data_IF_519277679655
#
_entry.id   IF_519277679655
#
_cell.length_a   1.000
_cell.length_b   1.000
_cell.length_c   1.000
_cell.angle_alpha   90.00
_cell.angle_beta   90.00
_cell.angle_gamma   90.00
#
_symmetry.space_group_name_H-M   'P 1'
#
loop_
_entity.id
_entity.type
_entity.pdbx_description
1 polymer ?
#
# COMPACT_ATOMS: atom_id res chain seq x y z
N UNK A 1 55.99 5.22 4.53
CA UNK A 1 55.38 4.89 3.09
C UNK A 1 53.90 5.83 2.81
N UNK A 2 54.07 6.36 1.88
CA UNK A 2 53.05 7.53 1.23
C UNK A 2 51.70 6.66 1.22
N UNK A 3 50.71 6.88 2.13
CA UNK A 3 49.22 5.95 2.26
C UNK A 3 48.51 6.75 1.50
N UNK A 4 48.81 7.74 0.81
CA UNK A 4 48.16 8.99 -0.51
C UNK A 4 47.75 8.02 -1.53
N UNK A 5 49.11 6.80 -1.85
CA UNK A 5 48.87 6.04 -2.86
C UNK A 5 48.18 4.80 -2.88
N UNK A 6 47.53 4.81 -1.71
CA UNK A 6 46.38 3.45 -1.41
C UNK A 6 46.77 2.22 -1.57
N UNK A 7 46.34 1.28 -1.52
CA UNK A 7 47.00 -0.17 -1.05
C UNK A 7 47.07 -1.00 -2.20
N UNK A 8 47.56 -2.52 -1.83
CA UNK A 8 47.76 -3.24 -2.87
C UNK A 8 46.33 -4.23 -2.44
N UNK A 9 45.91 -5.22 -1.33
CA UNK A 9 45.42 -5.96 -1.47
C UNK A 9 45.21 -5.94 0.70
N UNK A 10 44.29 -6.54 0.89
CA UNK A 10 43.82 -7.08 2.60
C UNK A 10 44.59 -8.57 2.42
N UNK A 11 45.02 -8.28 3.92
CA UNK A 11 45.77 -9.87 4.53
C UNK A 11 45.33 -9.50 5.87
N UNK A 12 45.55 -11.10 6.72
CA UNK A 12 46.42 -11.63 7.75
C UNK A 12 47.62 -12.09 7.32
N UNK A 13 48.06 -11.35 8.68
CA UNK A 13 48.94 -12.24 9.50
C UNK A 13 48.90 -13.57 9.61
N UNK A 14 49.67 -14.43 9.71
CA UNK A 14 49.51 -15.99 10.16
C UNK A 14 48.75 -16.23 11.00
N UNK A 15 49.63 -15.45 12.26
CA UNK A 15 49.26 -15.40 13.70
C UNK A 15 47.36 -14.90 13.88
N UNK A 16 46.81 -14.15 12.73
CA UNK A 16 45.48 -13.74 12.64
C UNK A 16 45.03 -14.28 12.14
N UNK A 17 44.84 -15.31 10.80
CA UNK A 17 44.40 -16.23 10.21
C UNK A 17 44.15 -17.52 11.06
N UNK A 18 45.28 -17.74 12.29
CA UNK A 18 44.69 -18.98 12.82
C UNK A 18 43.91 -18.78 14.04
N UNK A 19 43.21 -17.36 14.43
CA UNK A 19 42.51 -17.11 14.93
C UNK A 19 40.86 -17.48 14.51
N UNK A 20 40.72 -17.74 13.27
CA UNK A 20 39.33 -17.56 12.32
C UNK A 20 39.56 -19.31 11.60
N UNK A 21 38.90 -20.15 10.77
CA UNK A 21 38.76 -21.03 10.32
C UNK A 21 38.90 -20.48 8.79
N UNK A 22 40.04 -20.75 7.97
CA UNK A 22 40.15 -20.61 6.61
C UNK A 22 39.00 -21.50 6.20
N UNK A 23 38.59 -21.04 4.71
CA UNK A 23 37.58 -21.55 3.90
C UNK A 23 36.20 -21.59 4.37
N UNK A 24 35.98 -21.29 5.88
CA UNK A 24 34.67 -20.95 6.15
C UNK A 24 34.46 -19.77 6.84
N UNK A 25 35.46 -19.28 7.32
CA UNK A 25 35.43 -17.28 8.11
C UNK A 25 35.56 -16.84 7.00
N UNK A 26 36.64 -16.87 5.87
CA UNK A 26 37.07 -16.33 4.68
C UNK A 26 37.52 -17.01 4.22
N UNK A 27 37.90 -16.50 2.27
CA UNK A 27 38.52 -17.01 1.60
C UNK A 27 39.75 -16.93 0.57
N UNK A 28 40.98 -17.80 0.42
CA UNK A 28 41.97 -16.83 0.16
C UNK A 28 43.20 -17.71 -0.06
N UNK A 29 44.49 -17.12 -0.47
CA UNK A 29 45.68 -17.30 -0.48
C UNK A 29 46.70 -17.15 0.02
N UNK A 30 47.49 -17.94 0.48
CA UNK A 30 49.01 -17.73 0.59
C UNK A 30 50.17 -17.04 0.08
N UNK A 31 50.22 -16.11 0.65
CA UNK A 31 51.60 -15.34 -0.53
C UNK A 31 53.01 -15.24 0.32
N UNK A 32 53.60 -14.74 0.01
CA UNK A 32 55.00 -14.20 0.30
C UNK A 32 55.56 -12.96 -0.55
N UNK A 33 55.38 -11.71 0.08
CA UNK A 33 55.75 -10.72 -0.10
C UNK A 33 56.63 -9.59 0.31
N UNK A 34 58.03 -9.29 0.20
CA UNK A 34 58.64 -8.79 1.27
C UNK A 34 59.40 -9.47 2.12
N UNK A 35 59.54 -10.85 2.08
CA UNK A 35 60.04 -12.01 2.97
C UNK A 35 58.74 -12.55 3.96
N UNK A 36 58.00 -12.27 4.28
CA UNK A 36 56.61 -11.81 5.29
C UNK A 36 55.58 -13.11 4.64
N UNK A 37 55.48 -14.05 5.31
CA UNK A 37 54.00 -14.56 4.87
C UNK A 37 52.71 -14.35 5.02
N UNK A 38 52.02 -14.27 4.33
CA UNK A 38 50.48 -13.31 4.22
C UNK A 38 49.42 -14.12 3.36
N UNK A 39 48.56 -13.75 4.69
CA UNK A 39 46.81 -14.81 3.78
C UNK A 39 46.23 -13.58 3.01
N UNK A 40 46.36 -13.38 1.80
CA UNK A 40 45.93 -12.41 0.91
C UNK A 40 44.04 -12.81 1.00
N UNK A 41 43.26 -11.92 1.45
CA UNK A 41 42.31 -12.16 1.73
C UNK A 41 41.24 -12.23 0.44
N UNK A 42 39.92 -13.01 -0.71
CA UNK A 42 39.47 -12.99 -1.79
C UNK A 42 38.13 -12.52 -1.54
N UNK A 43 37.72 -13.22 -0.48
CA UNK A 43 36.70 -13.11 0.55
C UNK A 43 36.61 -12.87 1.97
N UNK A 44 35.20 -12.52 2.39
CA UNK A 44 35.36 -12.53 4.04
C UNK A 44 33.69 -13.23 4.05
N UNK A 45 33.49 -14.47 4.53
CA UNK A 45 31.77 -14.96 4.88
C UNK A 45 31.55 -14.21 6.54
N UNK A 46 32.27 -14.71 7.55
CA UNK A 46 32.12 -13.81 9.04
C UNK A 46 31.50 -15.05 9.72
N UNK A 47 31.95 -15.30 10.78
CA UNK A 47 31.07 -16.20 11.68
C UNK A 47 29.56 -16.18 12.21
N UNK A 48 29.60 -14.98 12.13
CA UNK A 48 27.73 -14.24 12.45
C UNK A 48 26.84 -14.93 11.01
N UNK A 49 25.99 -15.14 11.41
CA UNK A 49 24.99 -15.42 10.22
C UNK A 49 24.25 -14.32 10.44
N UNK A 50 23.24 -14.07 8.87
CA UNK A 50 22.66 -12.48 9.42
C UNK A 50 23.18 -11.39 8.94
N UNK A 51 24.37 -11.16 8.09
CA UNK A 51 25.21 -10.09 8.13
C UNK A 51 24.85 -9.32 6.40
N UNK A 52 24.27 -10.74 5.05
CA UNK A 52 24.47 -10.33 4.37
C UNK A 52 23.39 -11.41 3.25
N UNK A 53 24.15 -11.69 2.13
CA UNK A 53 23.24 -12.10 1.04
C UNK A 53 22.11 -12.91 1.37
N UNK A 54 22.41 -13.56 2.48
CA UNK A 54 21.20 -14.66 3.17
C UNK A 54 20.24 -13.50 3.40
N UNK A 55 20.44 -12.65 4.35
CA UNK A 55 18.78 -11.36 4.62
C UNK A 55 18.17 -11.18 3.42
N UNK A 56 18.86 -11.01 2.15
CA UNK A 56 18.04 -10.73 1.06
C UNK A 56 17.12 -12.20 0.63
N UNK A 57 17.94 -13.17 0.49
CA UNK A 57 16.84 -14.13 0.13
C UNK A 57 15.92 -14.60 1.26
N UNK A 58 16.19 -14.48 2.75
CA UNK A 58 15.07 -14.43 4.33
C UNK A 58 13.73 -13.44 3.17
N UNK A 59 14.57 -12.12 2.78
CA UNK A 59 13.72 -11.29 2.51
C UNK A 59 12.64 -11.42 1.23
N UNK A 60 13.27 -11.64 -0.05
CA UNK A 60 12.35 -12.29 -0.97
C UNK A 60 11.64 -13.71 -0.23
N UNK A 61 11.95 -14.40 0.26
CA UNK A 61 11.08 -15.48 0.97
C UNK A 61 9.59 -15.30 1.32
N UNK A 62 9.66 -14.33 2.14
CA UNK A 62 8.48 -13.65 2.85
C UNK A 62 7.66 -12.69 2.20
N UNK A 63 8.19 -12.14 1.06
CA UNK A 63 7.56 -11.28 -0.07
C UNK A 63 6.78 -12.19 -0.89
N UNK A 64 7.58 -13.38 -1.01
CA UNK A 64 6.80 -14.47 -2.02
C UNK A 64 5.81 -14.78 -1.58
N UNK A 65 5.59 -15.13 0.05
CA UNK A 65 4.63 -15.63 0.41
C UNK A 65 3.26 -14.33 1.18
N UNK A 66 3.77 -13.32 0.91
CA UNK A 66 3.09 -12.34 1.30
C UNK A 66 2.10 -11.73 -0.34
N UNK A 67 2.87 -11.98 -1.06
CA UNK A 67 2.07 -12.20 -2.45
C UNK A 67 1.27 -13.04 -2.74
N UNK A 68 1.61 -14.71 -2.53
CA UNK A 68 0.77 -15.51 -1.94
C UNK A 68 -0.61 -15.18 -1.45
N UNK A 69 -0.33 -15.15 -0.24
CA UNK A 69 -1.38 -14.89 0.77
C UNK A 69 -2.56 -13.48 0.30
N UNK A 70 -1.74 -12.56 -0.17
CA UNK A 70 -3.11 -11.64 -0.58
C UNK A 70 -4.20 -12.44 -1.57
N UNK A 71 -3.67 -13.03 -2.04
CA UNK A 71 -4.78 -13.91 -3.35
C UNK A 71 -5.26 -14.87 -2.80
N UNK A 72 -4.98 -15.48 -1.30
CA UNK A 72 -5.99 -16.63 -0.57
C UNK A 72 -6.77 -16.14 0.37
N UNK A 73 -6.15 -15.22 0.44
CA UNK A 73 -6.55 -14.76 2.52
C UNK A 73 -6.83 -13.13 2.29
N UNK A 74 -7.28 -12.85 3.87
CA UNK A 74 -7.34 -11.81 4.09
C UNK A 74 -5.83 -11.04 4.72
N UNK A 75 -5.66 -9.87 4.07
CA UNK A 75 -4.34 -9.69 4.23
C UNK A 75 -4.45 -8.19 4.50
N UNK A 76 -4.53 -7.65 5.58
CA UNK A 76 -3.92 -5.97 6.39
C UNK A 76 -2.65 -5.97 6.90
N UNK A 77 -1.99 -4.58 6.55
CA UNK A 77 -0.81 -3.71 7.25
C UNK A 77 -1.10 -2.47 8.29
N UNK A 78 -1.00 -2.32 9.70
CA UNK A 78 -0.38 -1.46 10.22
C UNK A 78 0.39 -0.86 10.43
N UNK A 79 1.14 0.14 9.86
CA UNK A 79 1.82 0.97 9.48
C UNK A 79 2.33 2.21 11.23
N UNK A 80 2.33 1.38 11.97
CA UNK A 80 2.28 2.31 13.40
C UNK A 80 3.89 3.14 13.67
N UNK A 81 5.00 2.52 13.36
CA UNK A 81 6.18 2.80 13.44
C UNK A 81 6.95 3.00 11.95
N UNK A 82 7.89 2.63 11.81
CA UNK A 82 9.10 3.00 10.20
C UNK A 82 8.65 1.87 9.48
N UNK A 83 8.52 1.67 8.48
CA UNK A 83 8.68 0.43 7.62
C UNK A 83 9.79 0.54 6.44
N UNK A 84 10.64 0.33 6.50
CA UNK A 84 11.99 0.03 5.32
C UNK A 84 12.00 -0.96 4.52
N UNK A 85 12.51 -1.11 3.27
CA UNK A 85 13.27 -1.47 2.26
C UNK A 85 12.37 -3.45 2.29
N UNK A 86 12.36 -4.29 2.71
CA UNK A 86 11.55 -5.42 2.48
C UNK A 86 10.16 -4.95 3.75
N UNK A 87 9.77 -4.06 4.52
CA UNK A 87 8.69 -3.97 5.15
C UNK A 87 7.85 -3.27 4.20
N UNK A 88 8.86 -2.51 3.73
CA UNK A 88 7.66 -1.61 2.59
C UNK A 88 7.11 -2.05 1.47
N UNK A 89 7.75 -3.60 0.99
CA UNK A 89 7.11 -3.88 0.17
C UNK A 89 6.11 -5.21 0.34
N UNK A 90 6.71 -6.24 1.95
CA UNK A 90 5.54 -6.48 2.53
C UNK A 90 4.03 -5.65 3.15
N UNK A 91 4.37 -4.46 3.34
CA UNK A 91 2.98 -3.59 3.20
C UNK A 91 2.41 -3.56 2.14
N UNK A 92 3.09 -3.39 1.18
CA UNK A 92 2.22 -2.76 -0.05
C UNK A 92 2.02 -4.35 -0.74
N UNK A 93 2.54 -5.37 -0.71
CA UNK A 93 2.34 -6.74 -1.16
C UNK A 93 1.15 -7.58 -0.71
N UNK A 94 0.47 -7.30 0.71
CA UNK A 94 -0.11 -6.85 1.58
C UNK A 94 -1.78 -6.42 1.22
N UNK A 95 -1.28 -5.08 0.15
CA UNK A 95 -2.35 -4.62 -0.22
C UNK A 95 -2.72 -3.54 0.82
N UNK A 96 -3.76 -3.71 1.74
CA UNK A 96 -4.53 -3.13 2.32
C UNK A 96 -3.96 -2.63 3.58
N UNK A 97 -3.67 -1.13 3.45
CA UNK A 97 -2.65 -0.26 4.25
C UNK A 97 -2.89 0.57 5.30
N UNK A 98 -2.85 0.35 6.58
CA UNK A 98 -3.57 1.59 6.91
C UNK A 98 -2.25 2.26 7.68
N UNK A 99 -1.77 3.58 7.56
CA UNK A 99 -0.83 4.18 7.88
C UNK A 99 -0.80 5.22 9.12
N UNK A 100 -0.11 5.15 10.10
CA UNK A 100 0.12 5.97 11.09
C UNK A 100 1.06 7.10 10.33
N UNK A 101 0.25 8.47 11.35
CA UNK A 101 0.53 10.06 10.74
C UNK A 101 2.31 10.35 10.97
N UNK A 102 2.90 9.32 11.60
CA UNK A 102 4.50 9.20 12.24
C UNK A 102 4.77 8.06 11.61
N UNK A 103 4.31 7.26 10.63
CA UNK A 103 4.82 6.09 10.35
C UNK A 103 5.38 5.82 8.88
N UNK A 104 6.67 6.35 8.48
CA UNK A 104 6.73 6.31 7.04
C UNK A 104 7.53 4.98 6.36
N UNK A 105 6.69 4.66 5.40
CA UNK A 105 7.00 3.84 4.36
C UNK A 105 8.24 4.17 3.44
N UNK A 106 9.13 3.46 3.08
CA UNK A 106 10.06 3.90 2.16
C UNK A 106 11.22 2.82 2.16
N UNK A 107 11.92 2.94 0.95
CA UNK A 107 12.75 1.91 0.38
C UNK A 107 13.94 2.18 1.40
N UNK A 108 14.75 3.74 1.37
CA UNK A 108 16.15 4.28 1.42
C UNK A 108 15.64 5.38 2.01
N UNK A 109 16.42 5.34 3.26
CA UNK A 109 16.18 6.46 4.20
C UNK A 109 17.02 7.81 3.78
N UNK A 110 16.95 9.06 4.24
CA UNK A 110 16.70 10.50 3.87
C UNK A 110 18.56 10.65 3.85
N UNK A 111 18.60 9.95 4.89
CA UNK A 111 20.52 10.39 5.09
C UNK A 111 21.24 9.73 3.95
N UNK A 112 21.26 8.06 3.59
CA UNK A 112 21.87 8.00 2.57
C UNK A 112 21.26 8.04 1.41
N UNK A 113 20.23 9.04 0.90
CA UNK A 113 19.82 9.33 -0.11
C UNK A 113 20.79 11.00 -0.18
N UNK A 114 20.56 11.50 0.61
CA UNK A 114 22.00 12.99 0.78
C UNK A 114 23.05 12.47 0.78
N UNK A 115 23.49 11.00 1.46
CA UNK A 115 24.71 11.14 1.33
C UNK A 115 25.48 10.51 -0.10
N UNK A 116 24.40 10.08 -0.64
CA UNK A 116 24.41 9.75 -2.46
C UNK A 116 24.63 10.63 -3.31
N UNK A 117 23.81 11.57 -3.19
CA UNK A 117 23.31 13.17 -3.91
C UNK A 117 24.75 13.96 -3.50
N UNK A 118 25.33 13.45 -2.41
CA UNK A 118 26.65 14.98 -2.13
C UNK A 118 25.75 16.19 -1.53
N UNK A 119 24.83 16.29 -1.07
CA UNK A 119 23.76 17.82 -0.32
C UNK A 119 22.62 17.17 0.08
N UNK A 120 22.72 18.45 1.34
CA UNK A 120 21.65 17.80 1.83
C UNK A 120 20.03 18.13 0.87
N UNK A 121 19.42 17.69 0.47
CA UNK A 121 18.14 17.16 -0.48
C UNK A 121 16.91 16.85 0.47
N UNK A 122 17.07 16.09 1.39
CA UNK A 122 15.73 15.96 2.05
C UNK A 122 16.16 15.79 3.47
N UNK A 123 14.61 16.38 4.24
CA UNK A 123 15.53 16.85 5.42
C UNK A 123 14.16 15.31 6.39
N UNK A 124 13.99 14.90 6.20
CA UNK A 124 12.87 13.64 6.73
C UNK A 124 12.79 12.63 6.75
N UNK A 125 12.23 11.25 7.14
CA UNK A 125 11.63 10.55 6.40
C UNK A 125 10.26 10.76 5.92
N UNK A 126 9.60 11.50 6.56
CA UNK A 126 8.13 11.59 5.81
C UNK A 126 8.04 12.10 4.53
N UNK A 127 8.95 13.33 4.03
CA UNK A 127 9.36 13.79 2.73
C UNK A 127 9.69 12.36 1.73
N UNK A 128 9.48 11.26 2.41
CA UNK A 128 10.18 10.06 1.61
C UNK A 128 8.74 9.04 1.58
N UNK A 129 8.11 8.77 2.43
CA UNK A 129 7.34 7.49 3.02
C UNK A 129 6.14 8.40 3.95
N UNK A 130 5.88 9.43 3.99
CA UNK A 130 4.69 9.72 5.07
C UNK A 130 3.70 10.00 4.07
N UNK A 131 2.66 9.90 5.03
CA UNK A 131 0.91 10.23 4.68
C UNK A 131 1.10 11.02 3.40
N UNK A 132 1.75 12.03 3.08
CA UNK A 132 1.37 13.09 2.49
C UNK A 132 1.87 12.81 0.98
N UNK A 133 2.56 11.67 1.03
CA UNK A 133 3.30 10.74 0.04
C UNK A 133 2.09 9.64 -0.48
N UNK A 134 1.96 8.69 0.75
CA UNK A 134 1.72 7.59 -0.08
C UNK A 134 -0.04 7.32 0.56
N UNK A 135 -0.92 8.04 0.99
CA UNK A 135 -1.87 8.19 1.04
C UNK A 135 -2.73 9.07 -0.43
N UNK A 136 -2.07 10.52 -0.90
CA UNK A 136 -2.19 10.95 -2.52
C UNK A 136 -2.10 9.92 -3.94
N UNK A 137 -1.06 9.03 -3.30
CA UNK A 137 -0.79 7.78 -4.08
C UNK A 137 -0.87 6.47 -4.48
N UNK A 138 -2.14 6.47 -3.20
CA UNK A 138 -2.30 5.36 -3.07
C UNK A 138 -2.31 3.97 -2.44
N UNK A 139 -0.88 4.01 -2.26
CA UNK A 139 -0.34 2.94 -1.19
C UNK A 139 -0.30 2.45 0.05
N UNK A 140 -1.22 4.18 0.51
CA UNK A 140 -1.80 3.74 1.89
C UNK A 140 -3.44 3.81 1.89
N UNK A 141 -4.54 3.32 2.10
CA UNK A 141 -5.96 2.86 2.12
C UNK A 141 -6.15 4.54 3.30
N UNK A 142 -5.81 4.52 4.39
CA UNK A 142 -6.36 5.34 5.95
C UNK A 142 -5.05 5.75 6.54
N UNK A 143 -5.50 6.99 6.95
CA UNK A 143 -4.36 7.44 7.78
C UNK A 143 -4.79 7.34 8.93
N UNK A 144 -3.83 6.72 10.02
CA UNK A 144 -4.54 6.77 11.91
C UNK A 144 -3.66 7.96 12.26
N UNK A 145 -4.52 8.08 12.94
CA UNK A 145 -3.54 9.83 14.08
C UNK A 145 -2.73 8.70 15.43
N UNK A 146 -3.15 8.04 15.40
CA UNK A 146 -2.59 7.27 16.90
C UNK A 146 -2.84 5.65 16.74
N UNK A 147 -2.47 4.73 17.79
CA UNK A 147 -2.57 3.35 17.53
C UNK A 147 -3.62 2.80 18.06
N UNK A 148 -4.70 3.73 18.51
CA UNK A 148 -6.35 3.41 19.14
C UNK A 148 -7.07 3.41 18.03
N UNK A 149 -6.75 4.39 17.57
CA UNK A 149 -7.34 4.92 16.51
C UNK A 149 -7.31 3.71 15.08
N UNK A 150 -5.75 3.54 14.83
CA UNK A 150 -5.07 2.68 13.71
C UNK A 150 -6.00 0.90 14.20
N UNK A 151 -5.71 0.54 15.34
CA UNK A 151 -6.77 -0.58 15.91
C UNK A 151 -8.33 -0.60 15.94
N UNK A 152 -8.82 0.78 15.85
CA UNK A 152 -9.90 0.68 15.52
C UNK A 152 -10.77 0.57 14.04
N UNK A 153 -9.75 1.14 13.26
CA UNK A 153 -10.01 1.14 11.56
C UNK A 153 -9.51 -0.46 11.25
N UNK A 154 -8.72 -1.20 11.68
CA UNK A 154 -8.81 -2.66 11.47
C UNK A 154 -9.70 -3.17 12.03
N UNK A 155 -10.42 -3.14 13.56
CA UNK A 155 -11.54 -3.75 13.24
C UNK A 155 -12.86 -3.30 12.81
N UNK A 156 -12.61 -1.87 12.29
CA UNK A 156 -13.68 -1.47 11.43
C UNK A 156 -13.89 -2.47 9.89
N UNK A 157 -12.76 -2.32 9.45
CA UNK A 157 -12.51 -3.15 7.93
C UNK A 157 -13.07 -4.38 8.36
N UNK A 158 -11.97 -5.11 9.75
CA UNK A 158 -12.75 -6.49 9.42
C UNK A 158 -14.20 -7.04 9.94
N UNK A 159 -14.96 -5.92 10.39
CA UNK A 159 -16.40 -6.19 10.42
C UNK A 159 -17.13 -6.05 9.28
N UNK A 160 -16.54 -6.30 8.07
CA UNK A 160 -16.81 -6.23 6.58
C UNK A 160 -16.50 -7.41 5.76
N UNK A 161 -15.41 -8.04 6.49
CA UNK A 161 -15.00 -9.30 6.08
C UNK A 161 -15.42 -10.32 6.56
N UNK A 162 -16.00 -11.85 5.77
CA UNK A 162 -15.98 -12.96 6.54
C UNK A 162 -14.88 -13.41 7.08
N UNK A 163 -15.10 -14.48 8.38
CA UNK A 163 -14.16 -15.48 9.12
C UNK A 163 -13.07 -15.90 8.44
N UNK A 164 -13.60 -16.80 7.40
CA UNK A 164 -12.51 -17.12 6.13
C UNK A 164 -12.67 -17.03 4.69
N UNK A 165 -11.57 -17.19 4.22
CA UNK A 165 -11.74 -17.02 2.73
C UNK A 165 -13.10 -17.83 2.08
N UNK A 166 -13.23 -18.85 2.43
CA UNK A 166 -14.20 -19.42 1.90
C UNK A 166 -15.60 -19.08 2.18
N UNK A 167 -15.39 -18.50 3.17
CA UNK A 167 -17.26 -17.84 3.24
C UNK A 167 -17.84 -16.62 3.31
N UNK A 168 -19.05 -16.69 2.67
CA UNK A 168 -19.50 -15.64 2.48
C UNK A 168 -20.54 -14.26 3.23
N UNK A 169 -19.77 -13.07 2.80
CA UNK A 169 -20.35 -11.81 3.66
C UNK A 169 -21.83 -12.37 4.63
N UNK A 170 -21.87 -12.26 5.50
CA UNK A 170 -23.26 -12.20 6.06
C UNK A 170 -23.52 -11.03 6.77
N UNK A 171 -25.09 -10.81 6.48
CA UNK A 171 -25.79 -9.72 7.19
C UNK A 171 -25.49 -9.77 8.93
N UNK A 172 -25.08 -8.86 8.89
CA UNK A 172 -24.97 -8.08 10.48
C UNK A 172 -26.53 -8.01 11.15
N UNK A 173 -26.88 -7.41 12.05
CA UNK A 173 -28.06 -7.23 12.29
C UNK A 173 -27.89 -5.71 12.47
N UNK A 174 -29.13 -5.07 11.57
CA UNK A 174 -28.69 -3.75 10.86
C UNK A 174 -30.20 -2.82 11.62
N UNK A 175 -29.99 -1.66 12.34
CA UNK A 175 -30.72 -0.99 13.05
C UNK A 175 -31.87 0.17 11.68
N UNK A 176 -31.32 -0.04 10.80
CA UNK A 176 -31.24 0.82 9.77
C UNK A 176 -32.67 -0.02 8.90
N UNK A 177 -33.44 0.19 9.23
CA UNK A 177 -35.01 -0.42 8.30
C UNK A 177 -34.57 -0.86 6.74
N UNK A 178 -34.57 -1.66 5.71
CA UNK A 178 -34.90 -2.23 4.74
C UNK A 178 -35.72 -1.30 3.65
N UNK A 179 -36.94 -1.03 4.41
CA UNK A 179 -38.02 -0.83 3.43
C UNK A 179 -38.23 1.13 3.81
N UNK A 180 -37.26 1.50 4.35
CA UNK A 180 -37.28 3.05 4.54
C UNK A 180 -36.69 3.71 2.96
N UNK A 181 -37.35 4.80 3.09
CA UNK A 181 -36.92 5.93 1.93
C UNK A 181 -35.52 6.41 1.97
N UNK A 182 -34.75 6.43 0.56
CA UNK A 182 -33.70 7.27 0.28
C UNK A 182 -34.12 8.42 0.73
N UNK A 183 -33.56 9.27 1.55
CA UNK A 183 -33.78 10.95 1.67
C UNK A 183 -33.20 12.05 0.55
N UNK A 184 -32.00 11.92 0.31
CA UNK A 184 -31.04 12.23 -0.06
C UNK A 184 -31.31 11.95 -1.97
N UNK A 185 -31.82 12.23 -2.79
CA UNK A 185 -31.48 12.49 -4.40
C UNK A 185 -30.53 13.21 -4.73
N UNK A 186 -30.04 12.36 -5.50
CA UNK A 186 -29.34 12.68 -6.60
C UNK A 186 -29.68 13.55 -7.93
N UNK A 187 -28.56 15.01 -8.15
CA UNK A 187 -29.66 15.60 -9.01
C UNK A 187 -28.40 15.37 -10.25
N UNK A 188 -29.17 16.62 -10.98
CA UNK A 188 -28.40 16.89 -12.23
C UNK A 188 -27.11 17.76 -12.23
N UNK A 189 -26.78 18.72 -11.00
CA UNK A 189 -25.95 20.14 -11.03
C UNK A 189 -25.14 18.77 -10.39
N UNK A 190 -23.34 19.22 -10.53
CA UNK A 190 -22.88 18.46 -9.20
C UNK A 190 -23.11 18.17 -7.96
N UNK A 191 -22.61 17.08 -7.09
CA UNK A 191 -22.93 16.85 -5.53
C UNK A 191 -21.75 16.07 -5.37
N UNK A 192 -21.63 15.77 -4.07
CA UNK A 192 -21.05 15.19 -3.52
C UNK A 192 -21.48 13.86 -3.18
N UNK A 193 -20.83 12.51 -3.73
CA UNK A 193 -21.53 10.77 -4.15
C UNK A 193 -21.61 10.83 -2.81
N UNK A 194 -21.03 10.85 -1.76
CA UNK A 194 -20.90 10.44 -0.49
C UNK A 194 -22.30 10.58 0.67
N UNK A 195 -22.79 11.74 -0.05
CA UNK A 195 -24.21 11.90 0.16
C UNK A 195 -25.60 10.89 0.20
N UNK A 196 -25.25 10.74 -1.32
CA UNK A 196 -26.02 9.59 -2.01
C UNK A 196 -25.99 8.13 -1.07
N UNK A 197 -24.39 7.77 -0.94
CA UNK A 197 -23.66 6.94 -0.30
C UNK A 197 -24.84 6.36 1.13
N UNK A 198 -23.92 7.99 1.82
CA UNK A 198 -24.14 7.74 3.53
C UNK A 198 -25.50 8.40 4.05
N UNK A 199 -25.77 9.25 3.31
CA UNK A 199 -26.61 10.45 3.81
C UNK A 199 -25.98 11.64 4.07
N UNK A 200 -27.05 12.90 4.51
CA UNK A 200 -26.09 14.03 4.80
C UNK A 200 -27.25 15.03 5.02
N UNK A 201 -26.82 15.95 6.17
CA UNK A 201 -27.82 17.26 6.75
C UNK A 201 -27.94 18.34 6.00
N UNK A 202 -28.86 18.51 5.43
CA UNK A 202 -29.45 19.33 4.51
C UNK A 202 -29.27 20.86 5.45
N UNK A 203 -29.43 21.69 4.47
CA UNK A 203 -29.21 23.34 4.95
C UNK A 203 -30.10 23.94 6.03
N UNK A 204 -30.81 23.01 6.78
CA UNK A 204 -32.08 23.30 7.65
C UNK A 204 -31.77 22.38 8.80
N UNK A 205 -30.78 21.42 8.87
CA UNK A 205 -30.68 20.34 9.70
C UNK A 205 -31.28 19.51 9.70
N UNK A 206 -32.39 18.88 8.60
CA UNK A 206 -32.73 17.88 8.39
C UNK A 206 -31.64 16.65 7.79
N UNK A 207 -31.86 16.03 8.58
CA UNK A 207 -30.44 14.34 7.76
C UNK A 207 -31.36 13.90 6.82
N UNK A 208 -30.74 13.85 5.51
CA UNK A 208 -31.21 12.98 4.60
C UNK A 208 -30.55 11.90 4.33
N UNK A 209 -31.44 10.76 4.77
CA UNK A 209 -30.93 9.04 4.33
C UNK A 209 -30.07 9.18 3.01
N UNK A 210 -28.88 8.56 3.27
CA UNK A 210 -28.39 7.37 1.98
C UNK A 210 -29.06 6.56 1.39
N UNK A 211 -28.39 5.70 0.28
CA UNK A 211 -29.17 4.22 0.20
C UNK A 211 -28.64 3.58 0.65
N UNK A 212 -27.13 3.64 1.89
CA UNK A 212 -27.08 2.38 2.20
C UNK A 212 -26.72 2.83 3.86
N UNK A 213 -27.20 1.68 4.91
CA UNK A 213 -27.32 1.39 6.25
C UNK A 213 -26.52 2.63 7.14
N UNK A 214 -27.45 3.68 7.76
CA UNK A 214 -26.78 4.64 8.61
C UNK A 214 -25.59 4.62 9.46
N UNK A 215 -24.17 5.18 8.59
CA UNK A 215 -22.83 5.15 9.32
C UNK A 215 -22.45 4.22 9.07
N UNK A 216 -22.54 3.04 8.11
CA UNK A 216 -22.11 1.73 7.24
C UNK A 216 -21.20 2.50 6.40
N UNK A 217 -21.00 3.10 5.59
CA UNK A 217 -20.04 3.55 4.88
C UNK A 217 -18.81 4.07 5.31
N UNK A 218 -17.75 3.55 5.22
CA UNK A 218 -16.44 3.68 5.21
C UNK A 218 -15.62 3.69 4.00
N UNK A 219 -15.08 5.08 3.47
CA UNK A 219 -14.18 5.31 2.02
C UNK A 219 -13.09 5.06 2.44
N UNK A 220 -11.91 4.63 1.61
CA UNK A 220 -10.72 4.45 1.33
C UNK A 220 -10.39 4.80 0.17
N UNK A 221 -8.56 5.13 0.13
CA UNK A 221 -8.54 5.72 -0.99
C UNK A 221 -8.67 7.35 -1.11
N UNK A 222 -9.19 7.62 0.00
CA UNK A 222 -9.56 8.87 -0.19
C UNK A 222 -8.66 10.10 -1.20
N UNK A 223 -7.52 10.23 -0.59
CA UNK A 223 -7.00 10.72 -1.20
C UNK A 223 -6.01 10.80 -2.33
N UNK A 224 -6.24 9.79 -3.21
CA UNK A 224 -5.92 9.08 -4.51
C UNK A 224 -7.40 9.06 -5.63
N UNK A 225 -6.89 9.31 -6.57
CA UNK A 225 -7.82 9.23 -7.75
C UNK A 225 -9.42 9.79 -7.39
N UNK A 226 -8.92 10.60 -6.65
CA UNK A 226 -10.85 11.90 -6.25
C UNK A 226 -11.44 11.82 -7.61
N UNK A 227 -11.86 11.17 -8.67
CA UNK A 227 -12.67 11.42 -9.46
C UNK A 227 -13.83 9.90 -9.22
N UNK A 228 -13.09 8.94 -8.57
CA UNK A 228 -13.96 7.75 -8.10
C UNK A 228 -13.68 7.61 -6.60
N UNK A 229 -14.82 7.54 -5.93
CA UNK A 229 -15.30 7.13 -4.77
C UNK A 229 -15.13 5.53 -4.85
N UNK A 230 -14.07 4.93 -3.68
CA UNK A 230 -14.48 3.58 -3.03
C UNK A 230 -14.41 3.55 -1.94
N UNK A 231 -15.22 1.90 -1.19
CA UNK A 231 -15.55 2.01 -0.21
C UNK A 231 -16.14 0.92 -0.10
N UNK A 232 -16.37 0.49 1.52
CA UNK A 232 -17.30 -0.73 1.99
C UNK A 232 -18.54 0.04 2.72
N UNK A 233 -19.47 -0.91 2.82
CA UNK A 233 -20.89 -0.31 3.13
C UNK A 233 -22.04 -1.57 3.70
N UNK A 234 -23.10 -1.20 4.41
CA UNK A 234 -23.68 -2.19 4.53
C UNK A 234 -25.56 -1.36 3.53
N UNK A 235 -25.66 -2.97 3.23
CA UNK A 235 -27.48 -3.13 2.91
C UNK A 235 -27.98 -3.84 3.88
N UNK A 236 -28.90 -2.99 5.00
CA UNK A 236 -30.01 -4.06 5.14
C UNK A 236 -28.87 -5.22 6.04
N UNK A 237 -27.58 -4.64 6.38
CA UNK A 237 -26.98 -5.43 7.09
C UNK A 237 -25.38 -6.29 6.39
N UNK A 238 -25.99 -6.19 5.10
CA UNK A 238 -25.03 -7.26 4.31
C UNK A 238 -24.11 -6.67 3.82
N UNK A 239 -22.71 -6.62 4.32
CA UNK A 239 -21.54 -5.90 3.77
C UNK A 239 -20.96 -6.35 2.42
N UNK A 240 -20.60 -5.05 1.64
CA UNK A 240 -20.27 -4.77 -0.02
C UNK A 240 -19.94 -3.68 -0.12
N UNK A 241 -18.91 -4.11 -1.10
CA UNK A 241 -17.71 -2.90 -2.43
C UNK A 241 -18.47 -2.03 -2.73
N UNK A 242 -18.12 -0.59 -2.19
CA UNK A 242 -18.90 0.06 -3.15
C UNK A 242 -18.06 1.14 -4.21
N UNK A 243 -18.40 1.80 -5.17
CA UNK A 243 -17.77 2.21 -6.23
C UNK A 243 -18.78 2.96 -6.71
N UNK A 244 -18.61 4.42 -6.26
CA UNK A 244 -19.16 5.35 -6.76
C UNK A 244 -18.47 6.74 -8.07
N UNK A 245 -19.27 7.60 -8.64
CA UNK A 245 -18.46 8.66 -9.11
C UNK A 245 -18.64 10.14 -8.96
N UNK A 246 -17.03 10.58 -8.61
CA UNK A 246 -17.29 11.84 -8.10
C UNK A 246 -17.98 13.02 -9.33
N UNK A 247 -19.15 13.63 -8.99
CA UNK A 247 -19.54 14.98 -10.05
C UNK A 247 -19.10 15.91 -10.09
N UNK A 248 -18.44 16.32 -8.74
CA UNK A 248 -17.79 17.90 -9.12
C UNK A 248 -16.89 17.62 -9.44
N UNK A 249 -16.46 19.43 -9.64
CA UNK A 249 -15.16 19.58 -10.68
C UNK A 249 -13.90 18.96 -9.28
N UNK A 250 -13.24 18.30 -9.49
CA UNK A 250 -12.14 17.77 -8.92
C UNK A 250 -10.53 18.23 -9.36
N UNK A 251 -10.27 19.34 -9.18
CA UNK A 251 -8.94 19.49 -10.12
C UNK A 251 -9.14 19.75 -11.62
N UNK A 252 -10.25 20.13 -12.14
CA UNK A 252 -11.11 20.69 -13.20
C UNK A 252 -10.98 19.45 -14.01
N UNK A 253 -11.43 18.08 -13.75
CA UNK A 253 -11.88 16.53 -13.84
C UNK A 253 -13.59 16.60 -13.93
N UNK A 254 -13.62 16.02 -15.20
CA UNK A 254 -14.92 15.66 -15.26
C UNK A 254 -15.24 14.00 -14.73
N UNK A 255 -16.67 13.92 -15.20
CA UNK A 255 -17.17 12.48 -14.60
C UNK A 255 -16.30 11.20 -15.69
N UNK A 256 -15.50 11.30 -16.10
CA UNK A 256 -14.76 10.07 -16.81
C UNK A 256 -13.89 9.51 -15.84
N UNK A 257 -13.02 8.27 -16.50
CA UNK A 257 -11.82 7.50 -16.20
C UNK A 257 -10.71 8.33 -16.42
N UNK A 258 -9.58 8.48 -15.90
CA UNK A 258 -8.44 8.79 -15.53
C UNK A 258 -7.27 7.58 -15.53
N UNK A 259 -5.89 7.96 -15.35
CA UNK A 259 -4.90 6.70 -15.36
C UNK A 259 -5.24 6.50 -13.92
N UNK A 260 -5.23 7.72 -12.81
CA UNK A 260 -5.15 7.30 -11.30
C UNK A 260 -6.03 6.75 -10.92
N UNK A 261 -8.01 7.33 -11.48
CA UNK A 261 -9.27 6.40 -11.11
C UNK A 261 -9.57 4.92 -11.74
N UNK A 262 -9.01 4.83 -13.33
CA UNK A 262 -9.15 3.57 -13.58
C UNK A 262 -8.27 2.70 -12.82
N UNK A 263 -6.55 2.80 -12.40
CA UNK A 263 -6.16 2.14 -11.62
C UNK A 263 -6.53 1.85 -10.41
N UNK A 264 -7.27 2.32 -9.31
CA UNK A 264 -8.13 3.02 -8.40
C UNK A 264 -9.48 1.75 -8.29
N UNK A 265 -10.04 2.13 -9.46
CA UNK A 265 -11.08 1.11 -9.90
C UNK A 265 -10.63 -0.28 -10.09
N UNK A 266 -10.00 -0.51 -10.53
CA UNK A 266 -9.64 -2.00 -11.02
C UNK A 266 -9.13 -2.48 -9.47
N UNK A 267 -8.21 -1.69 -8.58
CA UNK A 267 -7.33 -2.28 -7.42
C UNK A 267 -8.71 -2.49 -6.38
N UNK A 268 -9.95 -1.67 -6.03
CA UNK A 268 -11.19 -1.62 -5.67
C UNK A 268 -11.81 -3.04 -5.42
N UNK A 269 -11.98 -2.85 -7.24
CA UNK A 269 -12.46 -4.19 -7.22
C UNK A 269 -11.52 -5.61 -7.00
N UNK A 270 -10.43 -5.57 -7.28
CA UNK A 270 -9.24 -6.72 -6.89
C UNK A 270 -9.40 -6.90 -5.48
N UNK A 271 -9.21 -5.98 -4.41
CA UNK A 271 -9.46 -5.92 -3.29
C UNK A 271 -10.52 -6.88 -2.69
N UNK A 272 -12.05 -6.06 -3.37
CA UNK A 272 -13.30 -6.69 -2.56
C UNK A 272 -13.59 -7.92 -3.18
N UNK A 273 -12.61 -9.07 -4.33
CA UNK A 273 -12.51 -10.06 -4.48
C UNK A 273 -11.43 -11.16 -3.66
N UNK A 274 -10.27 -10.55 -3.43
CA UNK A 274 -9.06 -11.39 -2.90
C UNK A 274 -9.45 -11.30 -1.35
N UNK A 275 -9.82 -12.28 -0.93
CA UNK A 275 -10.58 -12.78 0.04
C UNK A 275 -11.26 -11.89 1.12
N UNK A 276 -11.96 -10.84 0.40
CA UNK A 276 -12.88 -10.57 1.34
C UNK A 276 -14.36 -10.37 0.69
N UNK A 277 -14.34 -11.37 -0.28
CA UNK A 277 -15.62 -12.04 -0.84
C UNK A 277 -16.71 -11.59 -0.50
N UNK A 278 -16.76 -9.88 -1.09
CA UNK A 278 -17.71 -9.03 -0.91
C UNK A 278 -18.46 -8.89 -2.30
N UNK A 279 -19.92 -8.59 -2.04
CA UNK A 279 -20.62 -8.09 -3.47
C UNK A 279 -20.01 -6.97 -3.54
N UNK A 280 -20.23 -6.78 -4.81
CA UNK A 280 -20.12 -5.14 -5.41
C UNK A 280 -21.31 -4.70 -5.75
N UNK A 281 -21.52 -3.05 -5.34
CA UNK A 281 -22.42 -2.30 -5.84
C UNK A 281 -21.93 -1.40 -6.80
N UNK A 282 -22.01 -1.13 -7.92
CA UNK A 282 -21.03 -0.04 -8.76
C UNK A 282 -21.98 1.40 -9.04
N UNK A 283 -21.96 2.28 -8.69
CA UNK A 283 -23.28 3.64 -9.57
C UNK A 283 -22.48 4.07 -9.76
N UNK A 284 -22.84 3.44 -11.57
CA UNK A 284 -22.07 3.55 -12.87
C UNK A 284 -22.55 4.88 -13.11
N UNK A 285 -21.99 6.33 -13.13
CA UNK A 285 -22.16 7.55 -13.82
C UNK A 285 -20.82 8.15 -14.32
N UNK A 286 -19.99 7.12 -15.15
CA UNK A 286 -19.08 7.88 -16.06
C UNK A 286 -19.49 8.00 -17.54
N UNK A 287 -19.11 9.54 -18.16
CA UNK A 287 -19.11 9.28 -19.27
C UNK A 287 -18.43 8.88 -20.65
N UNK A 288 -17.02 8.32 -20.02
CA UNK A 288 -16.68 7.49 -20.71
C UNK A 288 -14.69 7.22 -20.22
N UNK A 289 -13.65 6.84 -20.73
CA UNK A 289 -12.38 7.51 -20.62
C UNK A 289 -11.86 8.69 -21.02
N UNK A 290 -11.16 9.07 -20.24
CA UNK A 290 -10.30 10.39 -20.80
C UNK A 290 -9.56 10.08 -22.31
N UNK A 291 -9.55 10.65 -23.48
CA UNK A 291 -8.83 10.09 -24.29
C UNK A 291 -7.73 11.25 -24.71
N UNK A 292 -7.60 12.44 -24.11
CA UNK A 292 -6.65 13.30 -24.09
C UNK A 292 -5.28 12.64 -24.38
N UNK A 293 -4.69 13.19 -25.24
CA UNK A 293 -2.91 13.12 -25.15
C UNK A 293 -1.84 12.77 -23.59
N UNK A 294 -2.39 13.13 -22.65
CA UNK A 294 -1.61 13.68 -21.26
C UNK A 294 -1.67 12.27 -20.50
N UNK A 295 -3.06 11.90 -20.76
CA UNK A 295 -4.01 10.60 -19.96
C UNK A 295 -3.64 9.56 -20.93
N UNK A 296 -3.19 9.73 -22.32
CA UNK A 296 -3.01 8.36 -23.27
C UNK A 296 -1.25 7.85 -22.88
N UNK A 297 -1.06 9.13 -22.63
CA UNK A 297 0.61 8.57 -22.28
C UNK A 297 1.02 7.89 -20.97
N UNK A 298 0.11 8.93 -19.98
CA UNK A 298 0.08 8.22 -18.55
C UNK A 298 -0.87 7.02 -18.67
N UNK A 299 -0.86 5.96 -19.78
CA UNK A 299 -0.80 4.54 -19.79
C UNK A 299 -2.48 4.31 -19.49
N UNK A 300 -3.51 5.30 -19.68
CA UNK A 300 -4.87 4.87 -19.52
C UNK A 300 -5.64 3.37 -19.84
N UNK A 301 -5.15 3.08 -20.95
CA UNK A 301 -5.46 2.01 -22.01
C UNK A 301 -5.12 0.78 -20.94
N UNK A 302 -3.69 0.81 -19.96
CA UNK A 302 -3.42 -0.30 -19.20
C UNK A 302 -4.45 -0.18 -18.35
N UNK A 303 -4.51 0.92 -17.38
CA UNK A 303 -5.08 1.05 -16.20
C UNK A 303 -6.99 0.83 -16.53
N UNK A 304 -7.32 0.86 -17.89
CA UNK A 304 -8.70 1.08 -18.10
C UNK A 304 -9.20 -0.44 -18.59
N UNK A 305 -8.03 -1.32 -18.77
CA UNK A 305 -8.05 -3.21 -19.30
C UNK A 305 -7.99 -4.21 -17.98
N UNK A 306 -7.31 -3.57 -17.25
CA UNK A 306 -7.44 -4.04 -15.59
C UNK A 306 -8.64 -4.29 -14.77
N UNK A 307 -9.74 -3.42 -15.09
CA UNK A 307 -11.26 -3.01 -14.71
C UNK A 307 -11.77 -4.21 -15.33
N UNK A 308 -11.83 -4.12 -16.59
CA UNK A 308 -12.64 -5.44 -17.16
C UNK A 308 -12.16 -6.97 -16.70
N UNK A 309 -10.64 -7.14 -16.79
CA UNK A 309 -10.07 -8.71 -15.82
C UNK A 309 -10.23 -8.75 -14.81
N UNK A 310 -10.31 -7.30 -13.49
CA UNK A 310 -10.67 -8.05 -12.15
C UNK A 310 -11.98 -8.01 -12.11
N UNK A 311 -13.28 -7.94 -12.95
CA UNK A 311 -14.71 -8.19 -12.78
C UNK A 311 -15.14 -9.04 -13.61
N UNK A 312 -14.23 -10.18 -14.52
CA UNK A 312 -13.96 -11.05 -15.08
C UNK A 312 -13.73 -12.11 -14.19
N UNK A 313 -12.98 -12.13 -13.38
CA UNK A 313 -12.21 -13.29 -12.27
C UNK A 313 -13.03 -13.02 -10.93
N UNK A 314 -14.45 -12.37 -10.81
CA UNK A 314 -15.46 -12.45 -10.16
C UNK A 314 -15.99 -13.81 -9.70
#
# INVERSE_FOLDING_TARGET
MDVAKGYKYLYFTEEDANRFTPGTDFHGEYITEGGEKRYKLDDIVGQKDGLGVENLRGSGMIAGETSAAYAETFTLSYVTGRSVGIGAYINRLAQRVIQMQNGPLLLTGFGALNKLLGKEVYTSQDQLGGPQIMLPNGVAHQLAIDDQDGVEKVLRWLSYVPKTASDSAFAAPAADPIDRPIGFLPTKTPYDPRHMLAGTVSADGTWLSGFFDQGSFTEYLADWGKSVVVGRARLGGVPMGVIAVETRLVEQRIPVWYPDSSYKTAQAIQDFNSAENLPLMVFANWRGFSGGTRDMFGEILKFGSYIFADLHDR
#
